data_IF_790226183883
#
_entry.id   IF_790226183883
#
_cell.length_a   1.000
_cell.length_b   1.000
_cell.length_c   1.000
_cell.angle_alpha   90.00
_cell.angle_beta   90.00
_cell.angle_gamma   90.00
#
_symmetry.space_group_name_H-M   'P 1'
#
loop_
_entity.id
_entity.type
_entity.pdbx_description
1 polymer ?
#
# COMPACT_ATOMS: atom_id res chain seq x y z
N UNK A 1 -11.07 47.69 57.50
CA UNK A 1 -11.65 47.43 59.02
C UNK A 1 -12.69 45.55 58.93
N UNK A 2 -12.14 44.83 58.88
CA UNK A 2 -13.15 43.63 59.20
C UNK A 2 -13.98 42.89 57.98
N UNK A 3 -14.63 41.76 57.59
CA UNK A 3 -13.76 40.16 58.14
C UNK A 3 -15.07 39.19 58.59
N UNK A 4 -14.92 37.94 58.18
CA UNK A 4 -15.58 36.89 58.40
C UNK A 4 -16.42 36.62 56.94
N UNK A 5 -16.18 35.38 56.54
CA UNK A 5 -15.93 34.02 56.72
C UNK A 5 -17.44 33.52 57.08
N UNK A 6 -18.17 32.52 56.73
CA UNK A 6 -19.18 31.61 57.22
C UNK A 6 -18.74 30.15 56.30
N UNK A 7 -18.54 29.28 57.09
CA UNK A 7 -17.46 28.11 56.66
C UNK A 7 -19.21 27.36 56.77
N UNK A 8 -19.77 26.17 56.14
CA UNK A 8 -21.01 25.42 56.88
C UNK A 8 -20.25 23.67 56.65
N UNK A 9 -20.34 23.43 57.78
CA UNK A 9 -19.69 21.67 57.70
C UNK A 9 -21.48 21.28 58.01
N UNK A 10 -21.35 20.01 57.44
CA UNK A 10 -22.36 19.36 57.63
C UNK A 10 -22.12 18.02 57.50
N UNK A 11 -22.06 17.09 58.94
CA UNK A 11 -21.46 15.97 59.41
C UNK A 11 -22.33 14.42 59.71
N UNK A 12 -21.64 13.90 59.06
CA UNK A 12 -21.98 12.51 59.32
C UNK A 12 -23.72 11.74 59.19
N UNK A 13 -23.61 10.51 58.90
CA UNK A 13 -23.54 9.29 59.47
C UNK A 13 -23.46 8.00 58.98
N UNK A 14 -22.69 7.02 59.55
CA UNK A 14 -22.03 5.68 59.08
C UNK A 14 -23.41 4.52 58.65
N UNK A 15 -23.17 3.92 58.22
CA UNK A 15 -23.80 2.72 57.78
C UNK A 15 -22.82 1.84 57.54
N UNK A 16 -22.61 0.44 58.78
CA UNK A 16 -21.45 -0.34 58.91
C UNK A 16 -21.88 -1.58 57.97
N UNK A 17 -21.22 -2.24 56.84
CA UNK A 17 -20.92 -3.75 56.84
C UNK A 17 -19.64 -4.31 56.53
N UNK A 18 -19.32 -4.99 57.18
CA UNK A 18 -18.18 -5.92 57.79
C UNK A 18 -18.32 -6.83 57.11
N UNK A 19 -17.42 -7.25 56.91
CA UNK A 19 -17.42 -9.04 55.86
C UNK A 19 -16.27 -9.27 54.98
N UNK A 20 -15.01 -10.08 55.33
CA UNK A 20 -14.67 -11.00 54.47
C UNK A 20 -13.71 -10.72 53.37
N UNK A 21 -12.56 -10.69 53.96
CA UNK A 21 -10.47 -10.99 53.22
C UNK A 21 -11.40 -11.92 52.22
N UNK A 22 -10.94 -11.67 51.27
CA UNK A 22 -10.21 -12.41 50.16
C UNK A 22 -8.96 -11.59 49.24
N UNK A 23 -8.12 -11.49 49.39
CA UNK A 23 -7.13 -11.10 48.24
C UNK A 23 -7.19 -12.13 47.25
N UNK A 24 -7.60 -12.01 46.04
CA UNK A 24 -7.83 -12.09 44.92
C UNK A 24 -6.69 -11.88 43.95
N UNK A 25 -5.60 -12.27 43.66
CA UNK A 25 -4.44 -11.88 42.73
C UNK A 25 -5.11 -11.65 41.51
N UNK A 26 -5.55 -10.45 40.57
CA UNK A 26 -5.57 -10.45 39.69
C UNK A 26 -4.30 -10.30 39.21
N UNK A 27 -3.92 -11.17 38.26
CA UNK A 27 -3.08 -11.36 37.21
C UNK A 27 -3.40 -10.65 35.95
N UNK A 28 -3.34 -9.04 36.23
CA UNK A 28 -3.44 -8.78 34.98
C UNK A 28 -2.28 -9.11 34.21
N UNK A 29 -2.65 -10.32 32.99
CA UNK A 29 -1.98 -10.89 32.14
C UNK A 29 -1.63 -9.50 31.03
N UNK A 30 -0.71 -8.94 30.75
CA UNK A 30 0.16 -8.09 29.92
C UNK A 30 0.18 -8.91 28.71
N UNK A 31 -0.92 -9.52 27.93
CA UNK A 31 -0.26 -9.54 26.69
C UNK A 31 0.14 -8.62 26.14
N UNK A 32 1.66 -8.65 26.01
CA UNK A 32 2.65 -8.33 24.90
C UNK A 32 2.09 -8.23 23.77
N UNK A 33 0.96 -7.61 23.34
CA UNK A 33 0.86 -7.43 21.85
C UNK A 33 2.46 -6.81 21.68
N UNK A 34 3.31 -8.15 19.99
CA UNK A 34 4.18 -8.06 19.17
C UNK A 34 3.97 -6.62 18.90
N UNK A 35 4.54 -5.71 18.98
CA UNK A 35 4.58 -4.08 18.38
C UNK A 35 5.17 -4.58 17.08
N UNK A 36 4.56 -4.50 15.83
CA UNK A 36 5.73 -4.25 14.60
C UNK A 36 7.28 -3.83 14.24
N UNK A 37 8.08 -4.09 14.76
CA UNK A 37 9.19 -3.15 14.48
C UNK A 37 8.43 -2.43 13.45
N UNK A 38 8.66 -0.94 13.42
CA UNK A 38 8.55 0.07 12.49
C UNK A 38 10.05 -0.18 11.60
N UNK A 39 9.74 -0.15 10.44
CA UNK A 39 11.09 -0.59 9.19
C UNK A 39 11.70 1.07 9.73
N UNK A 40 12.90 0.98 10.12
CA UNK A 40 14.31 1.70 9.66
C UNK A 40 14.27 3.05 8.73
N UNK A 41 13.76 2.45 7.97
CA UNK A 41 14.27 3.35 6.32
C UNK A 41 13.02 4.22 6.06
N UNK A 42 11.94 3.97 6.69
CA UNK A 42 10.76 4.82 5.92
C UNK A 42 10.53 6.23 6.06
N UNK A 43 11.06 6.90 7.20
CA UNK A 43 10.90 8.31 7.50
C UNK A 43 12.07 9.07 6.82
N UNK A 44 13.30 8.68 6.57
CA UNK A 44 13.81 9.29 5.39
C UNK A 44 13.57 9.40 4.36
N UNK A 45 13.13 8.16 3.68
CA UNK A 45 12.45 7.74 2.71
C UNK A 45 11.45 8.82 2.54
N UNK A 46 10.22 8.57 3.31
CA UNK A 46 9.23 9.35 3.10
C UNK A 46 10.04 11.20 3.23
N UNK A 47 11.13 11.75 3.94
CA UNK A 47 11.67 12.83 3.23
C UNK A 47 12.08 13.33 1.91
N UNK A 48 12.55 12.38 1.57
CA UNK A 48 13.07 12.41 0.08
C UNK A 48 11.97 11.86 -0.58
N UNK A 49 10.79 11.55 -0.55
CA UNK A 49 9.85 11.43 -1.49
C UNK A 49 8.92 13.03 -1.37
N UNK A 50 8.73 13.51 -0.14
CA UNK A 50 8.59 14.85 0.09
C UNK A 50 9.63 15.91 -0.92
N UNK A 51 10.92 16.04 -0.29
CA UNK A 51 11.84 16.41 -1.22
C UNK A 51 11.46 17.07 -2.94
N UNK A 52 11.59 15.37 -3.47
CA UNK A 52 10.72 15.25 -4.93
C UNK A 52 9.72 15.52 -5.50
N UNK A 53 8.82 15.64 -4.49
CA UNK A 53 7.17 16.03 -4.58
C UNK A 53 6.67 17.59 -4.70
N UNK A 54 8.28 18.56 -4.45
CA UNK A 54 8.45 19.92 -4.47
C UNK A 54 8.69 20.59 -5.31
N UNK A 55 9.22 19.73 -6.06
CA UNK A 55 9.95 20.65 -7.06
C UNK A 55 11.42 20.31 -6.66
N UNK A 56 12.26 20.12 -8.40
CA UNK A 56 13.68 19.69 -7.93
C UNK A 56 14.39 21.49 -7.56
N UNK A 57 13.78 22.36 -7.41
CA UNK A 57 14.11 23.82 -7.20
C UNK A 57 14.04 23.84 -5.40
N UNK A 58 15.18 23.79 -5.10
CA UNK A 58 15.64 23.95 -3.54
C UNK A 58 15.35 25.51 -3.49
N UNK A 59 15.18 26.20 -4.60
CA UNK A 59 15.00 27.43 -4.02
C UNK A 59 13.66 28.21 -3.99
N UNK A 60 12.67 27.36 -4.55
CA UNK A 60 10.69 27.54 -5.15
C UNK A 60 10.28 26.98 -3.54
N UNK A 61 10.36 26.61 -2.64
CA UNK A 61 10.77 26.66 -1.79
C UNK A 61 10.24 27.91 -0.90
N UNK A 62 8.96 28.28 -0.07
CA UNK A 62 9.11 28.97 1.31
C UNK A 62 9.88 28.81 2.35
N UNK A 63 10.59 29.94 3.08
CA UNK A 63 11.68 30.01 4.08
C UNK A 63 11.27 29.00 5.15
N UNK A 64 9.87 28.87 5.77
CA UNK A 64 9.54 28.29 6.62
C UNK A 64 10.06 26.70 6.42
N UNK A 65 9.26 26.51 5.32
CA UNK A 65 9.49 24.51 5.08
C UNK A 65 11.09 24.12 4.81
N UNK A 66 12.03 25.07 4.44
CA UNK A 66 13.37 25.15 4.22
C UNK A 66 13.87 24.97 5.75
N UNK A 67 13.17 26.08 6.54
CA UNK A 67 13.79 25.90 8.06
C UNK A 67 13.66 24.38 8.59
N UNK A 68 11.99 24.17 7.79
CA UNK A 68 11.73 22.87 8.75
C UNK A 68 12.39 21.42 8.69
N UNK A 69 12.92 21.54 7.23
CA UNK A 69 13.41 20.42 6.32
C UNK A 69 14.71 20.26 6.96
N UNK A 70 15.57 21.51 6.99
CA UNK A 70 16.85 21.47 7.99
C UNK A 70 16.89 20.95 9.29
N UNK A 71 15.45 21.32 9.75
CA UNK A 71 15.40 21.26 11.69
C UNK A 71 15.43 19.44 11.40
N UNK A 72 14.69 18.82 10.51
CA UNK A 72 13.86 17.71 11.09
C UNK A 72 15.12 16.79 10.39
N UNK A 73 16.24 17.13 9.26
CA UNK A 73 17.18 16.50 8.77
C UNK A 73 18.27 16.65 10.77
N UNK A 74 18.59 17.14 10.59
CA UNK A 74 19.00 17.44 11.76
C UNK A 74 18.92 16.78 13.57
N UNK A 75 17.52 17.22 13.70
CA UNK A 75 16.59 16.00 14.38
C UNK A 75 17.12 14.47 14.16
N UNK A 76 16.61 13.73 13.32
CA UNK A 76 17.08 12.84 12.63
C UNK A 76 18.49 11.95 12.81
N UNK A 77 19.43 13.03 12.23
CA UNK A 77 20.73 12.55 12.47
C UNK A 77 21.11 12.98 13.91
N UNK A 78 20.95 13.62 14.84
CA UNK A 78 21.00 13.86 16.31
C UNK A 78 20.35 12.51 17.05
N UNK A 79 19.25 11.64 16.59
CA UNK A 79 18.52 10.42 16.94
C UNK A 79 19.26 9.41 16.28
N UNK A 80 19.94 9.43 15.49
CA UNK A 80 20.70 8.41 14.60
C UNK A 80 22.04 8.56 15.60
N UNK A 81 22.84 9.38 16.05
CA UNK A 81 24.53 9.64 16.60
C UNK A 81 24.14 9.27 17.89
N UNK A 82 22.97 9.49 18.60
CA UNK A 82 22.19 8.79 20.02
C UNK A 82 22.61 7.40 19.74
N UNK A 83 21.52 6.61 19.14
CA UNK A 83 21.20 5.49 18.61
C UNK A 83 22.59 4.61 18.65
N UNK A 84 23.73 5.20 17.98
CA UNK A 84 25.18 4.66 17.76
C UNK A 84 25.46 4.67 19.38
N UNK A 85 25.29 5.43 20.13
CA UNK A 85 25.87 5.53 21.58
C UNK A 85 25.23 4.96 22.32
N UNK A 86 24.53 4.19 21.83
CA UNK A 86 23.53 3.79 23.40
C UNK A 86 24.27 2.23 23.96
N UNK A 87 25.37 1.75 23.51
CA UNK A 87 26.00 1.11 24.09
C UNK A 87 26.96 1.21 25.13
N UNK A 88 26.92 2.64 25.38
CA UNK A 88 27.73 3.24 26.51
C UNK A 88 27.25 4.25 27.59
N UNK A 89 26.22 4.80 27.28
CA UNK A 89 24.81 5.10 28.19
C UNK A 89 23.99 4.15 29.11
N UNK A 90 24.25 3.93 30.56
CA UNK A 90 23.43 2.97 31.05
C UNK A 90 21.97 3.50 31.44
N UNK A 91 22.02 4.80 31.70
CA UNK A 91 20.77 5.29 32.17
C UNK A 91 19.91 5.42 31.04
N UNK A 92 18.77 5.07 30.92
CA UNK A 92 17.64 5.84 30.04
C UNK A 92 17.05 6.49 30.09
N UNK A 93 17.10 7.24 31.08
CA UNK A 93 16.57 8.63 31.41
C UNK A 93 17.15 9.75 31.28
N UNK A 94 18.78 9.33 31.34
CA UNK A 94 19.69 10.17 30.82
C UNK A 94 19.46 10.51 29.27
N UNK A 95 19.54 9.61 28.97
CA UNK A 95 19.79 9.48 27.09
C UNK A 95 18.38 9.89 26.32
N UNK A 96 16.60 10.11 27.53
CA UNK A 96 16.05 11.07 27.36
C UNK A 96 16.15 12.38 27.06
N UNK A 97 16.35 12.65 28.02
CA UNK A 97 17.55 14.10 28.62
C UNK A 97 18.17 14.83 27.40
N UNK A 98 19.16 14.00 26.95
CA UNK A 98 20.10 14.66 26.11
C UNK A 98 19.64 14.46 24.73
N UNK A 99 18.57 13.59 24.45
CA UNK A 99 17.90 13.65 23.56
C UNK A 99 16.73 14.71 23.21
N UNK A 100 16.06 14.83 24.10
CA UNK A 100 15.45 16.12 24.36
C UNK A 100 16.19 18.06 24.33
N UNK A 101 17.71 17.91 24.66
CA UNK A 101 18.27 18.66 24.65
C UNK A 101 18.85 19.17 23.27
N UNK A 102 18.83 18.26 22.56
CA UNK A 102 19.57 17.98 21.14
C UNK A 102 18.06 18.45 20.13
N UNK A 103 17.15 18.03 20.59
CA UNK A 103 15.85 18.51 19.65
C UNK A 103 14.86 19.64 19.94
N UNK A 104 15.28 20.09 21.23
CA UNK A 104 14.72 21.38 21.59
C UNK A 104 16.12 22.25 20.83
N UNK A 105 17.25 21.93 20.79
CA UNK A 105 18.12 22.92 19.77
C UNK A 105 17.27 22.90 18.32
N UNK A 106 17.44 21.79 17.99
CA UNK A 106 16.66 21.94 16.60
C UNK A 106 15.35 22.56 16.38
N UNK A 107 14.57 22.72 17.28
CA UNK A 107 13.34 23.90 17.56
C UNK A 107 13.32 25.00 17.39
N UNK A 108 14.68 25.40 18.16
CA UNK A 108 15.19 26.66 18.26
C UNK A 108 15.69 27.58 17.07
N UNK A 109 16.64 26.23 16.44
CA UNK A 109 16.85 26.54 14.64
C UNK A 109 16.21 26.99 13.98
N UNK A 110 14.76 26.18 13.74
CA UNK A 110 14.38 26.30 12.86
C UNK A 110 13.31 27.43 13.10
N UNK A 111 13.08 28.33 14.25
CA UNK A 111 12.43 29.63 14.29
C UNK A 111 13.14 30.15 14.44
N UNK A 112 14.62 30.23 14.22
CA UNK A 112 15.87 31.55 14.33
C UNK A 112 16.04 31.44 12.86
N UNK A 113 16.48 30.42 11.75
CA UNK A 113 16.62 30.19 10.58
C UNK A 113 15.43 31.02 9.83
N UNK A 114 13.91 30.63 9.94
CA UNK A 114 12.76 31.09 9.44
C UNK A 114 12.37 32.58 9.55
N UNK A 115 12.92 33.32 10.95
CA UNK A 115 13.20 34.30 11.41
C UNK A 115 14.27 35.60 10.55
N UNK A 116 15.19 34.66 10.34
CA UNK A 116 15.91 34.91 9.17
C UNK A 116 15.61 35.73 7.62
N UNK A 117 14.26 34.66 7.48
CA UNK A 117 14.33 35.02 6.49
C UNK A 117 12.88 35.75 6.13
N UNK A 118 11.70 35.89 7.08
CA UNK A 118 10.54 36.09 6.87
C UNK A 118 10.28 37.56 7.95
N UNK A 119 11.18 37.60 8.73
CA UNK A 119 11.22 38.70 9.58
C UNK A 119 9.67 38.58 10.65
N UNK A 120 9.18 39.67 11.55
CA UNK A 120 8.17 39.94 12.99
C UNK A 120 7.18 39.12 11.56
N UNK A 121 7.10 39.63 10.32
CA UNK A 121 5.81 39.17 9.86
C UNK A 121 5.50 38.03 9.46
N UNK A 122 6.18 37.24 9.53
CA UNK A 122 6.12 35.83 10.25
C UNK A 122 5.77 35.06 11.30
N UNK A 123 6.28 35.83 12.20
CA UNK A 123 5.81 34.82 13.91
C UNK A 123 5.44 34.27 14.61
N UNK A 124 3.90 34.52 13.94
CA UNK A 124 2.80 33.64 14.09
C UNK A 124 2.87 32.09 13.27
N UNK A 125 3.52 32.01 12.16
CA UNK A 125 3.51 30.99 11.09
C UNK A 125 5.31 30.37 11.84
N UNK A 126 5.79 30.89 12.41
CA UNK A 126 6.90 30.73 13.04
C UNK A 126 7.21 29.83 14.30
N UNK A 127 5.89 30.43 15.25
CA UNK A 127 5.94 29.60 15.90
C UNK A 127 4.96 28.46 15.61
N UNK A 128 3.76 28.38 14.91
CA UNK A 128 2.77 27.62 14.43
C UNK A 128 3.94 26.17 14.05
N UNK A 129 4.66 26.48 13.20
CA UNK A 129 5.39 25.48 12.51
C UNK A 129 6.62 24.76 13.26
N UNK A 130 6.89 25.84 14.50
CA UNK A 130 7.94 25.21 15.55
C UNK A 130 6.75 24.12 16.65
N UNK A 131 5.80 24.91 16.49
CA UNK A 131 5.12 23.93 17.36
C UNK A 131 4.96 22.53 16.86
N UNK A 132 4.14 22.46 15.60
CA UNK A 132 3.98 21.32 14.72
C UNK A 132 5.30 20.14 14.45
N UNK A 133 6.73 21.39 14.67
CA UNK A 133 7.51 20.26 14.51
C UNK A 133 8.00 19.44 16.09
N UNK A 134 7.91 20.20 17.07
CA UNK A 134 8.25 19.38 18.31
C UNK A 134 6.39 18.02 18.57
N UNK A 135 5.54 18.49 17.92
CA UNK A 135 4.53 17.60 18.66
C UNK A 135 4.64 16.34 17.05
N UNK A 136 5.16 16.63 16.19
CA UNK A 136 5.60 15.68 15.21
C UNK A 136 6.71 14.77 16.02
N UNK A 137 7.80 15.24 16.61
CA UNK A 137 8.95 14.69 16.89
C UNK A 137 8.54 13.49 18.44
N UNK A 138 7.30 14.33 19.10
CA UNK A 138 6.67 13.42 19.91
C UNK A 138 6.15 12.29 19.28
N UNK A 139 5.07 12.09 18.57
CA UNK A 139 4.51 11.49 18.21
C UNK A 139 5.39 10.28 17.33
N UNK A 140 6.19 10.65 16.47
CA UNK A 140 7.50 9.72 16.20
C UNK A 140 8.21 8.82 17.16
N UNK A 141 8.61 9.80 18.08
CA UNK A 141 9.40 9.46 19.49
C UNK A 141 8.44 7.95 20.17
N UNK A 142 7.68 8.46 20.54
CA UNK A 142 6.63 7.33 21.36
C UNK A 142 6.20 6.57 20.87
N UNK A 143 6.33 6.47 19.36
CA UNK A 143 5.81 5.04 18.77
C UNK A 143 6.86 4.62 18.18
N UNK A 144 8.34 4.97 18.21
CA UNK A 144 9.21 3.97 18.27
C UNK A 144 9.88 3.04 19.72
N UNK A 145 10.40 2.09 19.15
CA UNK A 145 10.94 1.26 20.64
C UNK A 145 12.66 1.78 20.59
N UNK A 146 12.97 2.39 22.02
CA UNK A 146 14.41 2.74 22.30
C UNK A 146 14.08 2.82 23.75
N UNK A 147 15.31 2.59 24.66
CA UNK A 147 15.31 2.57 25.37
C UNK A 147 14.91 3.95 26.49
N UNK A 148 15.06 4.74 26.16
CA UNK A 148 14.51 5.77 27.12
C UNK A 148 13.02 6.53 26.90
N UNK A 149 12.53 5.73 26.09
CA UNK A 149 11.38 5.81 25.61
C UNK A 149 10.25 5.68 26.74
N UNK A 150 10.44 5.21 27.63
CA UNK A 150 9.49 5.77 29.11
C UNK A 150 9.76 6.97 29.58
N UNK A 151 10.91 7.48 29.60
CA UNK A 151 11.21 8.84 30.61
C UNK A 151 10.56 9.32 29.78
N UNK A 152 10.57 9.33 28.41
CA UNK A 152 10.29 10.27 27.20
C UNK A 152 8.45 10.54 27.22
N UNK A 153 7.86 9.50 27.24
CA UNK A 153 6.26 9.25 27.72
C UNK A 153 6.15 9.82 28.92
N UNK A 154 7.08 10.17 30.09
CA UNK A 154 6.26 11.00 31.46
C UNK A 154 6.55 12.56 30.93
N UNK A 155 7.58 12.76 30.17
CA UNK A 155 8.24 14.10 29.77
C UNK A 155 8.26 14.54 28.49
N UNK A 156 7.10 14.90 27.54
CA UNK A 156 7.32 14.56 26.13
C UNK A 156 8.33 15.91 26.13
N UNK A 157 8.62 16.15 24.18
CA UNK A 157 9.36 18.01 24.39
C UNK A 157 7.96 18.31 24.13
N UNK A 158 7.16 18.26 24.12
CA UNK A 158 5.64 19.36 24.02
C UNK A 158 5.53 20.07 25.22
N UNK A 159 6.28 19.28 26.41
CA UNK A 159 6.00 19.88 27.68
C UNK A 159 6.98 20.26 28.15
N UNK A 160 8.21 20.32 27.38
CA UNK A 160 9.47 20.77 28.21
C UNK A 160 9.30 21.78 27.56
N UNK A 161 9.07 22.36 26.06
CA UNK A 161 9.25 23.38 25.67
C UNK A 161 7.90 24.43 25.24
N UNK A 162 6.78 23.99 25.64
CA UNK A 162 5.76 24.71 25.55
C UNK A 162 4.58 24.38 26.78
N UNK A 163 5.08 23.40 28.04
CA UNK A 163 4.41 23.04 28.84
C UNK A 163 2.92 23.02 29.16
N UNK A 164 2.99 21.73 27.51
CA UNK A 164 1.06 21.51 26.98
C UNK A 164 1.60 20.15 26.74
N UNK A 165 0.51 19.51 26.61
CA UNK A 165 0.58 18.01 26.09
C UNK A 165 -1.03 17.75 25.13
N UNK A 166 -1.20 18.50 24.34
CA UNK A 166 -2.58 18.83 23.47
C UNK A 166 -2.34 18.31 21.91
N UNK A 167 -0.62 18.26 22.03
CA UNK A 167 -0.33 18.14 20.39
C UNK A 167 -0.92 17.36 19.11
N UNK A 168 -1.53 16.44 19.85
CA UNK A 168 -2.03 15.39 19.06
C UNK A 168 -3.76 15.65 18.88
N UNK A 169 -4.31 16.68 19.36
CA UNK A 169 -5.23 17.49 19.33
C UNK A 169 -5.35 18.77 18.21
N UNK A 170 -4.46 19.60 19.02
CA UNK A 170 -4.20 21.04 18.34
C UNK A 170 -3.41 20.79 16.98
N UNK A 171 -2.68 20.06 16.97
CA UNK A 171 -2.17 20.05 15.31
C UNK A 171 -3.06 20.00 14.40
N UNK A 172 -4.12 18.88 14.32
CA UNK A 172 -5.10 18.62 13.52
C UNK A 172 -5.96 19.64 13.72
N UNK A 173 -6.81 20.40 14.65
CA UNK A 173 -7.49 21.88 14.65
C UNK A 173 -6.68 23.16 14.19
N UNK A 174 -5.21 23.01 14.22
CA UNK A 174 -4.59 24.25 13.45
C UNK A 174 -4.37 23.84 12.28
N UNK A 175 -4.64 23.07 11.35
CA UNK A 175 -4.61 22.76 10.32
C UNK A 175 -6.07 22.95 9.71
N UNK A 176 -7.10 22.54 10.30
CA UNK A 176 -8.81 22.66 9.52
C UNK A 176 -8.67 24.27 9.99
N UNK A 177 -8.27 24.72 11.16
CA UNK A 177 -8.36 26.43 10.73
C UNK A 177 -7.55 27.42 9.86
N UNK A 178 -6.43 26.54 9.42
CA UNK A 178 -5.57 27.46 8.60
C UNK A 178 -6.55 26.82 7.09
N UNK A 179 -6.78 26.19 6.58
CA UNK A 179 -8.05 25.52 5.38
C UNK A 179 -9.09 26.22 5.44
N UNK A 180 -9.45 26.85 6.65
CA UNK A 180 -10.54 27.15 6.88
C UNK A 180 -10.61 29.25 6.54
N UNK A 181 -9.18 29.72 7.16
CA UNK A 181 -9.21 30.72 6.77
C UNK A 181 -8.89 31.08 5.24
N UNK A 182 -7.94 30.33 4.61
CA UNK A 182 -7.96 30.46 3.16
C UNK A 182 -6.72 31.65 2.67
N UNK A 183 -6.05 31.59 3.81
CA UNK A 183 -4.81 32.54 3.10
C UNK A 183 -4.19 32.35 2.43
N UNK A 184 -4.15 33.08 1.47
CA UNK A 184 -2.69 32.66 0.85
C UNK A 184 -1.23 33.09 1.27
N UNK A 185 -0.78 33.78 1.85
CA UNK A 185 0.53 33.90 2.77
C UNK A 185 0.49 32.90 3.84
N UNK A 186 -0.11 31.93 4.48
CA UNK A 186 0.17 30.53 4.98
C UNK A 186 0.33 29.54 4.16
N UNK A 187 0.77 29.88 2.66
CA UNK A 187 1.03 28.48 1.79
C UNK A 187 2.32 27.82 2.32
N UNK A 188 3.06 28.69 2.99
CA UNK A 188 4.32 27.76 3.29
C UNK A 188 4.07 27.28 4.86
N UNK A 189 3.21 27.37 5.43
CA UNK A 189 2.82 26.72 6.57
C UNK A 189 1.63 25.48 6.43
N UNK A 190 1.19 26.20 5.58
CA UNK A 190 0.61 24.74 5.00
C UNK A 190 1.44 23.45 4.23
N UNK A 191 2.21 23.80 3.91
CA UNK A 191 4.02 22.83 3.28
C UNK A 191 4.43 22.23 3.75
N UNK A 192 4.39 22.94 5.56
CA UNK A 192 4.90 22.66 6.83
C UNK A 192 4.06 21.35 7.69
N UNK A 193 2.50 21.80 7.98
CA UNK A 193 1.78 20.32 8.18
C UNK A 193 1.30 19.51 7.30
N UNK A 194 1.60 19.73 5.83
CA UNK A 194 1.31 18.53 4.98
C UNK A 194 2.73 17.91 5.22
N UNK A 195 4.57 18.16 5.62
CA UNK A 195 5.06 17.49 5.70
C UNK A 195 5.25 16.84 7.24
N UNK A 196 4.57 17.37 7.69
CA UNK A 196 4.05 16.59 9.36
C UNK A 196 3.28 15.12 9.04
N UNK A 197 1.96 15.63 8.13
CA UNK A 197 1.13 14.47 7.90
C UNK A 197 1.68 13.04 7.58
N UNK A 198 2.68 14.06 6.20
CA UNK A 198 3.34 12.12 5.34
C UNK A 198 4.49 11.90 6.20
N UNK A 199 5.12 12.51 6.85
CA UNK A 199 6.43 12.07 7.81
C UNK A 199 5.45 10.53 8.87
N UNK A 200 4.39 10.97 8.89
CA UNK A 200 3.50 9.76 10.21
C UNK A 200 2.73 10.33 10.70
N UNK A 201 2.80 11.66 11.33
CA UNK A 201 1.82 12.37 12.28
C UNK A 201 0.54 11.63 11.91
N UNK A 202 -0.08 10.78 13.33
CA UNK A 202 -1.52 10.65 13.15
C UNK A 202 -2.08 11.66 14.33
N UNK A 203 -2.03 11.77 15.80
CA UNK A 203 -2.34 12.67 16.76
C UNK A 203 -4.06 11.58 16.71
N UNK A 204 -5.29 12.11 16.89
CA UNK A 204 -6.45 12.25 17.20
C UNK A 204 -6.93 11.26 15.84
N UNK A 205 -5.85 11.61 14.53
CA UNK A 205 -6.86 10.44 13.02
C UNK A 205 -6.30 9.17 13.28
N UNK A 206 -6.50 8.70 14.12
CA UNK A 206 -6.49 7.24 14.18
C UNK A 206 -7.75 6.29 13.95
N UNK A 207 -7.83 5.01 13.65
CA UNK A 207 -8.96 4.48 13.44
C UNK A 207 -9.57 4.28 11.80
N UNK A 208 -10.53 3.69 11.41
CA UNK A 208 -10.35 3.78 9.78
C UNK A 208 -11.28 5.54 9.97
N UNK A 209 -12.05 6.10 10.19
CA UNK A 209 -12.92 7.25 10.48
C UNK A 209 -11.69 8.19 10.15
N UNK A 210 -10.61 7.61 10.89
CA UNK A 210 -9.24 8.95 11.28
C UNK A 210 -8.41 8.81 10.27
N UNK A 211 -8.01 7.90 9.46
CA UNK A 211 -7.51 7.43 8.27
C UNK A 211 -7.80 8.22 7.22
N UNK A 212 -9.29 8.82 7.16
CA UNK A 212 -9.66 9.02 5.66
C UNK A 212 -9.71 10.49 6.09
N UNK A 213 -10.19 10.97 6.88
CA UNK A 213 -9.76 12.18 7.40
C UNK A 213 -8.49 13.00 7.39
N UNK A 214 -7.63 11.78 7.69
CA UNK A 214 -6.08 11.91 7.28
C UNK A 214 -5.57 12.47 5.88
N UNK A 215 -6.40 11.28 5.25
CA UNK A 215 -6.54 11.74 3.49
C UNK A 215 -6.65 12.85 3.06
N UNK A 216 -8.04 13.44 3.70
CA UNK A 216 -8.26 14.31 3.32
C UNK A 216 -8.16 15.47 3.65
N UNK A 217 -7.49 16.10 4.84
CA UNK A 217 -6.22 16.73 4.84
C UNK A 217 -5.06 17.21 4.20
N UNK A 218 -4.62 15.71 3.89
CA UNK A 218 -3.35 16.03 2.84
C UNK A 218 -3.57 16.26 1.78
N UNK A 219 -4.88 15.88 1.18
CA UNK A 219 -4.72 16.33 -0.22
C UNK A 219 -5.50 17.86 0.05
N UNK A 220 -5.97 18.71 0.68
CA UNK A 220 -6.29 19.61 0.71
C UNK A 220 -5.46 20.39 0.79
N UNK A 221 -4.51 20.25 2.17
CA UNK A 221 -3.04 21.00 2.17
C UNK A 221 -2.33 21.39 0.91
N UNK A 222 -2.19 19.64 0.10
CA UNK A 222 -1.53 19.82 -1.28
C UNK A 222 -1.97 21.00 -1.93
N UNK A 223 -3.82 20.83 -2.15
CA UNK A 223 -4.09 21.91 -3.15
C UNK A 223 -3.73 23.35 -2.94
N UNK A 224 -3.69 23.30 -1.00
CA UNK A 224 -3.78 24.82 -0.81
C UNK A 224 -2.41 25.15 -1.03
N UNK A 225 -1.30 24.59 -0.65
CA UNK A 225 0.32 24.67 -0.78
C UNK A 225 0.35 24.69 -1.82
N UNK A 226 0.28 24.11 -2.76
CA UNK A 226 0.66 24.01 -4.11
C UNK A 226 0.22 24.58 -5.27
N UNK A 227 -0.99 25.44 -4.84
CA UNK A 227 -2.27 26.07 -6.02
C UNK A 227 -2.12 24.92 -6.94
N UNK A 228 -2.83 23.38 -6.67
CA UNK A 228 -2.96 22.37 -7.81
C UNK A 228 -3.70 21.39 -7.38
N UNK A 229 -4.44 20.79 -7.61
CA UNK A 229 -5.09 19.25 -6.81
C UNK A 229 -3.79 18.20 -7.19
N UNK A 230 -3.78 17.13 -6.45
CA UNK A 230 -3.17 15.98 -6.07
C UNK A 230 -3.26 15.33 -7.59
N UNK A 231 -2.85 15.42 -8.81
CA UNK A 231 -3.50 14.83 -9.98
C UNK A 231 -2.79 13.32 -10.31
N UNK A 232 -2.59 12.23 -10.47
CA UNK A 232 -2.08 11.03 -10.01
C UNK A 232 -0.92 10.79 -11.45
N UNK A 233 -2.37 11.38 -12.42
CA UNK A 233 -1.45 11.34 -13.99
C UNK A 233 -0.21 12.20 -13.76
N UNK A 234 0.33 13.22 -13.33
CA UNK A 234 1.13 14.14 -12.85
C UNK A 234 2.54 13.74 -12.15
N UNK A 235 2.34 12.69 -11.18
CA UNK A 235 3.25 12.28 -10.47
C UNK A 235 3.82 11.26 -11.04
N UNK A 236 3.36 10.43 -12.36
CA UNK A 236 3.88 9.48 -13.33
C UNK A 236 5.07 10.07 -14.04
N UNK A 237 4.60 11.68 -14.27
CA UNK A 237 5.94 11.25 -15.18
C UNK A 237 7.09 11.99 -14.77
N UNK A 238 7.26 12.36 -13.30
CA UNK A 238 8.64 12.72 -12.92
C UNK A 238 8.87 11.81 -12.48
N UNK A 239 7.97 10.95 -11.78
CA UNK A 239 8.25 9.28 -11.23
C UNK A 239 8.81 8.41 -11.90
N UNK A 240 8.19 8.09 -13.89
CA UNK A 240 8.81 8.05 -15.08
C UNK A 240 10.38 7.99 -15.34
N UNK A 241 10.55 10.12 -15.21
CA UNK A 241 11.48 10.13 -15.07
C UNK A 241 13.23 9.98 -14.17
N UNK A 242 12.56 10.32 -12.72
CA UNK A 242 13.55 9.37 -11.68
C UNK A 242 13.23 7.82 -11.78
N UNK A 243 12.68 7.05 -12.22
CA UNK A 243 13.09 5.94 -12.35
C UNK A 243 13.51 5.51 -13.31
N UNK A 244 14.08 5.75 -14.17
CA UNK A 244 15.12 5.39 -14.98
C UNK A 244 16.65 6.25 -14.90
N UNK A 245 16.70 6.32 -13.66
CA UNK A 245 18.21 6.13 -13.20
C UNK A 245 18.60 4.90 -12.83
N UNK A 246 19.28 3.66 -13.87
CA UNK A 246 20.11 2.99 -13.92
C UNK A 246 20.76 2.17 -12.60
N UNK A 247 20.09 2.37 -11.49
CA UNK A 247 19.85 1.74 -10.69
C UNK A 247 19.34 0.63 -10.20
N UNK A 248 19.93 -0.66 -10.35
CA UNK A 248 19.13 -1.85 -10.07
C UNK A 248 18.08 -2.00 -9.99
N UNK A 249 16.97 -2.54 -11.05
CA UNK A 249 16.05 -3.00 -11.17
C UNK A 249 16.48 -4.42 -10.25
N UNK A 250 16.24 -3.87 -8.95
CA UNK A 250 16.07 -5.19 -7.80
C UNK A 250 14.80 -5.86 -8.83
N UNK A 251 15.13 -7.64 -9.01
CA UNK A 251 14.13 -8.00 -9.60
C UNK A 251 12.81 -8.39 -8.48
N UNK A 252 11.91 -7.59 -9.18
CA UNK A 252 10.53 -8.06 -8.87
C UNK A 252 10.60 -9.71 -7.92
N UNK A 253 11.25 -10.70 -8.23
CA UNK A 253 11.35 -11.82 -7.85
C UNK A 253 11.62 -11.58 -6.50
N UNK A 254 12.26 -10.36 -5.71
CA UNK A 254 12.47 -10.54 -4.29
C UNK A 254 11.46 -10.50 -3.18
N UNK A 255 9.94 -10.12 -4.21
CA UNK A 255 8.85 -9.84 -2.89
C UNK A 255 7.60 -10.94 -2.89
N UNK A 256 8.13 -12.05 -3.94
CA UNK A 256 7.23 -13.20 -3.49
C UNK A 256 8.79 -14.21 -3.79
N UNK A 257 8.60 -15.02 -2.56
CA UNK A 257 9.79 -16.44 -2.38
C UNK A 257 8.79 -17.56 -2.99
N UNK A 258 7.08 -17.49 -2.97
CA UNK A 258 6.62 -18.39 -3.50
C UNK A 258 6.63 -18.48 -5.30
N UNK A 259 7.32 -18.07 -5.59
CA UNK A 259 7.06 -18.08 -7.22
C UNK A 259 7.71 -19.24 -7.62
N UNK A 260 8.90 -20.02 -6.59
CA UNK A 260 9.02 -21.51 -7.35
C UNK A 260 8.02 -22.20 -6.93
N UNK A 261 7.46 -22.26 -5.57
CA UNK A 261 6.74 -23.41 -5.66
C UNK A 261 5.06 -23.08 -6.14
N UNK A 262 4.88 -21.88 -6.64
CA UNK A 262 4.10 -22.15 -7.75
C UNK A 262 4.24 -22.26 -9.24
N UNK A 263 5.07 -22.63 -9.37
CA UNK A 263 5.63 -23.00 -10.65
C UNK A 263 5.84 -24.82 -10.50
N UNK A 264 6.48 -24.91 -8.96
CA UNK A 264 6.57 -26.47 -9.33
C UNK A 264 4.78 -27.39 -9.14
N UNK A 265 3.97 -26.02 -8.27
CA UNK A 265 2.70 -26.96 -8.10
C UNK A 265 2.35 -26.72 -9.55
N UNK A 266 2.02 -25.65 -10.59
CA UNK A 266 1.78 -25.75 -11.89
C UNK A 266 2.58 -26.61 -12.68
N UNK A 267 3.93 -27.15 -12.51
CA UNK A 267 4.78 -27.84 -13.22
C UNK A 267 3.93 -29.84 -12.82
N UNK A 268 4.11 -29.88 -11.31
CA UNK A 268 3.18 -30.99 -11.08
C UNK A 268 1.68 -31.24 -11.54
N UNK A 269 0.92 -30.14 -11.44
CA UNK A 269 -0.66 -30.28 -11.95
C UNK A 269 -0.43 -30.75 -13.28
N UNK A 270 0.69 -29.74 -14.90
CA UNK A 270 0.78 -30.39 -15.90
C UNK A 270 1.07 -31.79 -16.38
N UNK A 271 1.91 -32.60 -15.37
CA UNK A 271 2.74 -33.97 -15.14
C UNK A 271 1.50 -34.93 -14.69
N UNK A 272 0.61 -34.56 -13.84
CA UNK A 272 -0.58 -35.45 -13.30
C UNK A 272 -1.43 -35.23 -14.69
N UNK A 273 -1.54 -34.06 -15.50
CA UNK A 273 -3.14 -34.46 -16.56
C UNK A 273 -2.86 -34.85 -17.74
N UNK A 274 -1.19 -34.88 -18.13
CA UNK A 274 -0.54 -35.67 -18.77
C UNK A 274 -0.88 -36.86 -19.15
N UNK A 275 -0.01 -37.61 -17.68
CA UNK A 275 -0.65 -38.55 -16.98
C UNK A 275 -1.54 -39.93 -16.87
N UNK A 276 -2.99 -38.90 -16.62
CA UNK A 276 -4.25 -39.06 -17.22
C UNK A 276 -4.67 -38.90 -18.48
N UNK A 277 -4.27 -38.20 -19.03
CA UNK A 277 -4.67 -38.23 -20.70
C UNK A 277 -3.76 -39.56 -21.27
N UNK A 278 -2.52 -39.96 -20.88
CA UNK A 278 -2.09 -41.03 -21.45
C UNK A 278 -2.38 -42.17 -20.91
N UNK A 279 -3.18 -42.11 -19.58
CA UNK A 279 -3.87 -43.24 -19.11
C UNK A 279 -5.11 -43.39 -20.21
N UNK A 280 -5.80 -42.78 -20.44
CA UNK A 280 -7.00 -42.95 -20.88
C UNK A 280 -6.65 -43.40 -22.34
N UNK A 281 -5.80 -42.41 -23.31
CA UNK A 281 -5.47 -42.84 -24.03
C UNK A 281 -5.14 -44.60 -24.23
N UNK A 282 -4.26 -44.47 -23.03
CA UNK A 282 -4.23 -46.41 -23.26
C UNK A 282 -4.83 -47.52 -23.08
N UNK A 283 -5.96 -47.26 -22.22
CA UNK A 283 -7.48 -47.71 -21.84
C UNK A 283 -8.09 -47.68 -23.09
N UNK A 284 -8.29 -46.67 -23.54
CA UNK A 284 -9.10 -46.66 -25.01
C UNK A 284 -8.47 -47.07 -26.18
N UNK A 285 -7.23 -46.94 -26.18
CA UNK A 285 -6.47 -48.19 -27.18
C UNK A 285 -5.73 -49.39 -27.24
N UNK A 286 -5.87 -49.96 -25.51
CA UNK A 286 -6.10 -51.19 -25.35
C UNK A 286 -6.41 -52.47 -26.00
N UNK A 287 -7.95 -52.37 -26.68
CA UNK A 287 -8.80 -52.99 -27.28
C UNK A 287 -7.90 -53.27 -29.39
N UNK A 288 -7.10 -52.33 -29.66
CA UNK A 288 -6.73 -52.17 -30.86
C UNK A 288 -5.60 -53.07 -31.57
N UNK A 289 -4.77 -53.54 -30.59
CA UNK A 289 -3.28 -54.50 -30.43
C UNK A 289 -3.90 -55.64 -31.21
N UNK A 290 -4.71 -56.15 -30.25
CA UNK A 290 -5.70 -57.71 -30.59
C UNK A 290 -6.23 -57.89 -31.79
N UNK A 291 -6.99 -57.27 -31.72
CA UNK A 291 -7.45 -56.71 -33.13
C UNK A 291 -6.97 -56.34 -34.44
N UNK A 292 -5.85 -56.03 -34.25
CA UNK A 292 -4.88 -55.57 -35.47
C UNK A 292 -4.27 -57.00 -35.83
N UNK A 293 -3.78 -57.63 -34.91
CA UNK A 293 -2.98 -58.79 -34.61
C UNK A 293 -3.91 -60.29 -35.38
N UNK A 294 -5.21 -60.20 -34.77
CA UNK A 294 -6.32 -60.69 -35.74
C UNK A 294 -6.29 -60.90 -36.73
N UNK A 295 -6.41 -59.77 -37.60
CA UNK A 295 -6.72 -59.29 -38.88
C UNK A 295 -5.46 -59.45 -39.50
N UNK A 296 -4.33 -59.18 -39.21
CA UNK A 296 -3.14 -59.67 -39.78
C UNK A 296 -2.63 -61.41 -40.23
N UNK A 297 -3.54 -62.07 -38.68
CA UNK A 297 -3.48 -63.18 -39.01
C UNK A 297 -4.40 -64.43 -39.72
N UNK A 298 -5.60 -63.23 -40.42
CA UNK A 298 -6.70 -63.90 -41.45
C UNK A 298 -5.90 -63.54 -42.72
N UNK A 299 -5.21 -62.41 -42.81
CA UNK A 299 -5.07 -62.58 -43.89
C UNK A 299 -3.54 -62.58 -44.43
N UNK A 300 -3.01 -63.15 -43.69
CA UNK A 300 -1.86 -64.41 -43.54
C UNK A 300 -2.83 -66.12 -44.25
N UNK A 301 -3.46 -66.49 -44.11
CA UNK A 301 -4.58 -67.31 -43.98
C UNK A 301 -5.27 -67.60 -45.30
N UNK A 302 -5.62 -66.26 -45.70
CA UNK A 302 -5.80 -66.16 -46.67
C UNK A 302 -4.97 -66.02 -48.37
N UNK A 303 -4.63 -66.90 -49.05
CA UNK A 303 -3.56 -67.28 -49.81
C UNK A 303 -4.23 -66.19 -51.16
N UNK A 304 -3.77 -65.75 -51.14
CA UNK A 304 -3.14 -64.55 -52.10
C UNK A 304 -4.29 -64.86 -53.71
N UNK A 305 -5.02 -64.36 -53.86
CA UNK A 305 -6.06 -64.71 -55.56
C UNK A 305 -4.72 -65.05 -56.29
N UNK A 306 -4.57 -66.34 -57.15
CA UNK A 306 -3.73 -66.51 -58.16
C UNK A 306 -3.47 -65.22 -59.06
N UNK A 307 -2.45 -64.47 -59.05
CA UNK A 307 -1.71 -63.77 -59.89
C UNK A 307 -1.99 -64.21 -61.38
N UNK A 308 -3.28 -63.43 -61.99
CA UNK A 308 -3.66 -63.65 -63.55
C UNK A 308 -2.19 -62.67 -64.25
N UNK A 309 -1.80 -63.54 -64.90
CA UNK A 309 -0.75 -63.04 -65.74
C UNK A 309 -1.04 -62.69 -66.92
N UNK A 310 -1.09 -61.54 -66.74
CA UNK A 310 -1.67 -60.68 -67.97
C UNK A 310 -0.87 -60.89 -69.11
N UNK A 311 -1.01 -61.67 -69.81
CA UNK A 311 -0.61 -62.01 -70.96
C UNK A 311 -1.93 -62.35 -71.90
N UNK A 312 -2.42 -61.08 -73.34
CA UNK A 312 -3.05 -61.69 -73.87
C UNK A 312 -4.77 -62.22 -73.69
N UNK A 313 -5.51 -61.84 -73.76
CA UNK A 313 -6.48 -61.80 -74.48
C UNK A 313 -7.56 -60.76 -74.80
N UNK A 314 -7.41 -59.59 -75.42
CA UNK A 314 -8.91 -59.06 -75.50
C UNK A 314 -10.02 -59.51 -75.59
N UNK A 315 -10.80 -59.19 -74.74
CA UNK A 315 -12.36 -59.70 -74.01
C UNK A 315 -12.69 -58.67 -73.12
N UNK A 316 -13.37 -57.69 -73.97
CA UNK A 316 -14.34 -56.92 -72.99
C UNK A 316 -15.52 -57.72 -72.41
N UNK A 317 -15.68 -58.16 -70.70
CA UNK A 317 -16.48 -58.30 -69.99
C UNK A 317 -16.44 -57.36 -69.18
N UNK A 318 -18.16 -56.65 -69.55
CA UNK A 318 -18.52 -55.88 -68.43
C UNK A 318 -19.24 -56.38 -67.14
N UNK A 319 -18.52 -55.66 -65.95
CA UNK A 319 -18.91 -56.18 -64.69
C UNK A 319 -20.50 -55.91 -64.55
N UNK A 320 -20.87 -57.06 -64.09
CA UNK A 320 -22.52 -57.15 -63.82
C UNK A 320 -22.18 -56.24 -62.69
N UNK A 321 -22.99 -55.10 -62.65
CA UNK A 321 -23.27 -54.57 -61.19
C UNK A 321 -24.55 -55.07 -60.61
N UNK A 322 -24.36 -55.64 -59.11
CA UNK A 322 -25.41 -55.79 -58.62
C UNK A 322 -26.43 -54.43 -58.61
N UNK A 323 -27.91 -54.69 -58.89
CA UNK A 323 -28.69 -53.33 -58.62
C UNK A 323 -29.01 -53.70 -57.02
N UNK A 324 -28.47 -52.66 -56.22
CA UNK A 324 -29.24 -52.31 -54.99
C UNK A 324 -30.24 -51.42 -54.88
N UNK A 325 -31.32 -52.27 -54.35
CA UNK A 325 -32.62 -51.01 -54.17
C UNK A 325 -32.32 -50.01 -53.53
N UNK A 326 -32.47 -48.59 -54.13
CA UNK A 326 -32.61 -47.43 -53.52
C UNK A 326 -33.51 -47.50 -51.75
N UNK A 327 -32.89 -47.82 -51.05
CA UNK A 327 -33.76 -47.30 -49.45
C UNK A 327 -33.96 -45.46 -49.49
N UNK A 328 -35.35 -45.63 -49.43
CA UNK A 328 -35.39 -43.66 -49.50
C UNK A 328 -35.20 -43.98 -47.81
N UNK A 329 -34.23 -43.35 -47.52
CA UNK A 329 -33.99 -42.25 -46.10
C UNK A 329 -34.77 -41.13 -46.26
N UNK A 330 -35.65 -40.70 -45.31
CA UNK A 330 -36.47 -39.63 -44.84
C UNK A 330 -35.62 -38.46 -44.54
N UNK A 331 -36.28 -37.30 -45.43
CA UNK A 331 -35.48 -36.01 -45.38
C UNK A 331 -36.03 -35.49 -43.80
N UNK A 332 -35.50 -36.10 -43.05
CA UNK A 332 -35.88 -35.27 -41.39
C UNK A 332 -35.29 -35.73 -40.35
N UNK A 333 -34.05 -35.51 -40.23
CA UNK A 333 -32.84 -35.59 -38.99
C UNK A 333 -31.92 -34.51 -39.04
N UNK A 334 -31.69 -34.03 -39.39
CA UNK A 334 -30.53 -32.80 -40.00
C UNK A 334 -30.44 -31.42 -39.06
N UNK A 335 -31.16 -31.51 -37.83
CA UNK A 335 -31.34 -30.71 -36.95
C UNK A 335 -29.89 -31.19 -36.17
N UNK A 336 -28.99 -30.11 -36.17
CA UNK A 336 -27.62 -30.10 -35.44
C UNK A 336 -27.15 -28.45 -35.91
N UNK A 337 -27.84 -27.84 -34.97
CA UNK A 337 -26.82 -27.56 -33.96
C UNK A 337 -25.91 -26.66 -34.24
N UNK A 338 -26.05 -25.48 -35.01
CA UNK A 338 -24.41 -24.52 -34.82
C UNK A 338 -24.73 -23.90 -33.67
N UNK A 339 -24.21 -24.17 -32.69
CA UNK A 339 -24.35 -22.98 -31.34
C UNK A 339 -23.47 -21.83 -32.01
N UNK A 340 -23.98 -20.70 -31.55
CA UNK A 340 -23.63 -19.32 -32.13
C UNK A 340 -22.59 -18.90 -31.36
N UNK A 341 -21.61 -17.86 -31.90
CA UNK A 341 -20.64 -17.30 -31.09
C UNK A 341 -20.95 -15.44 -31.80
N UNK A 342 -20.59 -14.69 -30.91
CA UNK A 342 -21.06 -13.40 -30.75
C UNK A 342 -19.92 -12.23 -31.14
N UNK A 343 -20.87 -10.93 -31.52
CA UNK A 343 -20.21 -9.77 -31.95
C UNK A 343 -19.01 -9.33 -33.17
N UNK A 344 -19.16 -8.49 -33.91
CA UNK A 344 -18.64 -7.40 -33.92
C UNK A 344 -20.03 -6.07 -33.98
N UNK A 345 -20.21 -5.06 -33.83
CA UNK A 345 -20.75 -3.78 -34.01
C UNK A 345 -20.28 -2.69 -34.74
N UNK A 346 -20.68 -1.57 -35.70
CA UNK A 346 -20.38 -0.53 -36.40
C UNK A 346 -19.56 -0.29 -37.18
N UNK A 347 -20.38 -0.13 -38.62
CA UNK A 347 -20.30 1.23 -39.11
C UNK A 347 -21.44 1.53 -39.91
N UNK A 348 -22.38 2.81 -39.52
CA UNK A 348 -23.15 3.43 -40.11
C UNK A 348 -22.34 4.46 -41.17
N UNK A 349 -22.96 4.50 -42.01
CA UNK A 349 -22.59 6.24 -42.85
C UNK A 349 -23.00 6.01 -44.43
N UNK A 350 -24.76 6.69 -44.42
CA UNK A 350 -24.81 7.67 -45.70
C UNK A 350 -26.25 8.58 -44.87
N UNK A 351 -26.81 9.38 -46.19
CA UNK A 351 -26.65 10.93 -45.43
C UNK A 351 -27.92 11.87 -45.89
N UNK A 352 -27.73 12.64 -45.23
CA UNK A 352 -28.55 13.90 -45.88
C UNK A 352 -28.36 15.17 -45.04
N UNK A 353 -28.32 16.29 -45.72
CA UNK A 353 -28.71 17.08 -46.39
C UNK A 353 -29.65 17.97 -45.30
N UNK A 354 -29.62 19.70 -45.90
CA UNK A 354 -30.42 20.47 -45.02
C UNK A 354 -29.56 21.64 -44.49
N UNK A 355 -29.28 22.99 -44.94
CA UNK A 355 -29.71 23.37 -45.50
C UNK A 355 -31.03 24.56 -44.73
N UNK A 356 -30.84 25.54 -44.40
CA UNK A 356 -30.16 27.35 -45.10
C UNK A 356 -30.52 28.37 -43.77
N UNK A 357 -30.18 29.42 -43.89
CA UNK A 357 -29.83 30.07 -45.23
C UNK A 357 -28.60 30.90 -44.95
#
# INVERSE_FOLDING_TARGET
MGGSIVRSRCTSTCARARGASRRGRCSFLRRRARRVKAPRGRSVAAMSDFDSGLGDDRDARGPLTRAFVAAFEHATAARAAIERRLDELSDPAAQAEELAAQLSAAARRLAREAMAWTGAAGETDIAAAQYAFVVLLDELLLFSEWPGSAAWEARPLEMRVFGTHAGGERLPDAIEALLAQRDPSQRDLASVYLACLMLGFKGRLRGEAGALRHDQLRHALFAFAMQRDAEPARLAAPLERAGVAPGRAAALTQMFPDLARLALLLGIGVCVLLGISHLAWSLATAPVPPAVTQFRSLALLDPSPPRVDRSSASGVVMPLVPSVPLRTVDADSLAMRTAALPETARLEAAPSEGGRP
#
